data_IF_778338572770
#
_entry.id   IF_778338572770
#
_cell.length_a   1.000
_cell.length_b   1.000
_cell.length_c   1.000
_cell.angle_alpha   90.00
_cell.angle_beta   90.00
_cell.angle_gamma   90.00
#
_symmetry.space_group_name_H-M   'P 1'
#
loop_
_entity.id
_entity.type
_entity.pdbx_description
1 polymer ?
#
# COMPACT_ATOMS: atom_id res chain seq x y z
N UNK A 1 -15.15 -14.10 -3.59
CA UNK A 1 -15.39 -14.01 -4.80
C UNK A 1 -16.55 -12.50 -4.29
N UNK A 2 -17.76 -13.31 -3.80
CA UNK A 2 -18.89 -12.60 -3.15
C UNK A 2 -18.48 -11.30 -2.53
N UNK A 3 -17.52 -10.85 -1.33
CA UNK A 3 -16.85 -9.93 -0.84
C UNK A 3 -16.11 -9.20 -1.86
N UNK A 4 -15.49 -9.69 -2.81
CA UNK A 4 -14.47 -9.11 -3.41
C UNK A 4 -15.46 -8.30 -4.65
N UNK A 5 -16.79 -8.97 -4.97
CA UNK A 5 -17.79 -8.64 -5.81
C UNK A 5 -18.59 -7.13 -5.23
N UNK A 6 -18.71 -7.03 -3.74
CA UNK A 6 -19.54 -6.56 -2.68
C UNK A 6 -18.46 -5.20 -2.71
N UNK A 7 -17.06 -5.07 -2.34
CA UNK A 7 -15.89 -4.24 -2.51
C UNK A 7 -16.21 -3.48 -3.55
N UNK A 8 -15.73 -4.29 -4.74
CA UNK A 8 -15.34 -3.43 -6.51
C UNK A 8 -16.89 -2.57 -6.47
N UNK A 9 -18.18 -3.35 -5.83
CA UNK A 9 -19.20 -2.45 -6.70
C UNK A 9 -19.65 -1.31 -5.66
N UNK A 10 -18.38 -1.45 -3.97
CA UNK A 10 -18.75 -0.25 -3.37
C UNK A 10 -17.52 0.68 -3.71
N UNK A 11 -16.13 0.57 -4.16
CA UNK A 11 -15.55 0.95 -4.80
C UNK A 11 -16.20 2.11 -6.27
N UNK A 12 -16.59 1.12 -7.39
CA UNK A 12 -17.41 1.65 -8.38
C UNK A 12 -18.23 2.63 -8.33
N UNK A 13 -19.07 2.24 -7.08
CA UNK A 13 -20.42 3.52 -6.27
C UNK A 13 -19.87 4.80 -6.74
N UNK A 14 -20.75 5.82 -6.91
CA UNK A 14 -20.47 7.37 -6.49
C UNK A 14 -21.53 7.36 -5.09
N UNK A 15 -22.04 6.52 -4.04
CA UNK A 15 -22.82 6.53 -3.14
C UNK A 15 -22.42 7.32 -2.30
N UNK A 16 -21.62 8.23 -2.19
CA UNK A 16 -21.40 9.47 -2.15
C UNK A 16 -21.28 10.49 -3.11
N UNK A 17 -22.25 11.45 -2.87
CA UNK A 17 -22.23 12.91 -4.22
C UNK A 17 -20.32 13.22 -4.10
N UNK A 18 -19.75 13.23 -4.70
CA UNK A 18 -18.69 13.86 -4.97
C UNK A 18 -17.30 12.49 -4.53
N UNK A 19 -17.37 11.64 -4.26
CA UNK A 19 -16.11 10.43 -4.07
C UNK A 19 -15.96 9.51 -5.29
N UNK A 20 -15.90 9.87 -7.11
CA UNK A 20 -15.97 9.14 -7.52
C UNK A 20 -14.46 8.78 -8.13
N UNK A 21 -13.71 8.06 -8.74
CA UNK A 21 -12.73 7.55 -8.72
C UNK A 21 -12.04 8.87 -9.66
N UNK A 22 -10.43 9.43 -8.43
CA UNK A 22 -10.00 10.52 -9.70
C UNK A 22 -8.75 9.75 -10.24
N UNK A 23 -8.39 10.12 -11.45
CA UNK A 23 -7.20 10.07 -12.07
C UNK A 23 -5.98 11.15 -11.90
N UNK A 24 -4.93 10.50 -11.31
CA UNK A 24 -3.74 11.07 -12.08
C UNK A 24 -2.34 10.28 -11.62
N UNK A 25 -1.26 11.58 -11.99
CA UNK A 25 -0.40 10.84 -12.45
C UNK A 25 1.06 10.32 -11.82
N UNK A 26 1.02 11.11 -10.30
CA UNK A 26 2.00 11.01 -9.48
C UNK A 26 3.02 10.00 -9.17
N UNK A 27 2.50 8.98 -9.18
CA UNK A 27 3.26 7.55 -8.99
C UNK A 27 3.36 6.98 -10.23
N UNK A 28 2.89 7.39 -11.71
CA UNK A 28 2.21 6.49 -12.70
C UNK A 28 1.27 6.73 -12.52
N UNK A 29 0.24 7.07 -13.94
CA UNK A 29 -1.29 7.12 -14.20
C UNK A 29 -2.01 6.06 -13.39
N UNK A 30 -2.89 6.13 -13.09
CA UNK A 30 -4.09 5.18 -12.18
C UNK A 30 -5.07 6.04 -11.79
N UNK A 31 -6.47 5.46 -11.68
CA UNK A 31 -7.44 5.93 -11.04
C UNK A 31 -7.41 5.95 -9.32
N UNK A 32 -7.66 6.65 -8.51
CA UNK A 32 -7.62 6.61 -6.97
C UNK A 32 -8.87 7.12 -6.57
N UNK A 33 -9.20 6.59 -5.15
CA UNK A 33 -9.47 6.80 -4.34
C UNK A 33 -9.35 6.78 -2.40
N UNK A 34 -9.44 7.60 -1.72
CA UNK A 34 -8.68 8.14 -0.49
C UNK A 34 -9.99 8.18 0.70
N UNK A 35 -9.65 7.12 1.49
CA UNK A 35 -10.65 7.72 3.21
C UNK A 35 -9.54 7.57 3.86
N UNK A 36 -9.95 8.43 5.31
CA UNK A 36 -8.91 8.65 6.58
C UNK A 36 -8.46 9.74 6.24
N UNK A 37 -7.61 9.34 7.46
CA UNK A 37 -6.66 10.95 7.84
C UNK A 37 -5.80 11.41 6.48
N UNK A 38 -5.62 12.28 5.73
CA UNK A 38 -5.13 12.63 4.68
C UNK A 38 -3.43 13.16 4.98
N UNK A 39 -2.77 12.97 4.04
CA UNK A 39 -1.25 13.28 4.27
C UNK A 39 -0.96 14.41 3.92
N UNK A 40 -0.36 15.52 3.95
CA UNK A 40 0.09 16.72 2.82
C UNK A 40 1.63 16.50 2.84
N UNK A 41 2.00 15.83 2.31
CA UNK A 41 3.43 15.88 2.06
C UNK A 41 4.30 16.88 1.98
N UNK A 42 3.85 18.13 1.49
CA UNK A 42 4.88 19.01 1.36
C UNK A 42 4.77 20.04 2.53
N UNK A 43 3.05 20.05 3.37
CA UNK A 43 3.73 20.74 4.71
C UNK A 43 3.97 19.90 5.99
N UNK A 44 4.13 18.34 5.38
CA UNK A 44 4.60 17.33 6.35
C UNK A 44 4.23 17.00 7.69
N UNK A 45 2.32 17.37 7.46
CA UNK A 45 1.13 17.50 8.34
C UNK A 45 0.39 16.32 8.07
N UNK A 46 -0.21 16.05 9.06
CA UNK A 46 -1.65 15.44 9.24
C UNK A 46 -2.79 15.97 8.46
N UNK A 47 -4.17 15.88 7.80
CA UNK A 47 -5.07 16.66 7.76
C UNK A 47 -6.51 15.82 7.93
N UNK A 48 -7.73 16.34 8.58
CA UNK A 48 -8.71 15.44 9.18
C UNK A 48 -9.06 15.02 7.60
N UNK A 49 -10.08 13.74 7.92
CA UNK A 49 -10.41 13.32 6.79
C UNK A 49 -11.24 14.05 5.90
N UNK A 50 -11.10 14.57 4.38
CA UNK A 50 -12.27 14.77 3.59
C UNK A 50 -13.57 13.54 3.69
N UNK A 51 -12.64 12.31 3.52
CA UNK A 51 -13.84 10.92 3.46
C UNK A 51 -13.05 9.81 4.56
N UNK A 52 -14.27 9.92 5.35
CA UNK A 52 -14.17 9.11 6.30
C UNK A 52 -13.93 7.53 5.87
N UNK A 53 -13.62 6.87 6.99
CA UNK A 53 -12.98 5.35 6.69
C UNK A 53 -14.67 4.73 6.19
N UNK A 54 -15.06 3.94 5.22
CA UNK A 54 -15.90 3.46 4.95
C UNK A 54 -16.38 2.26 6.21
N UNK A 55 -17.22 2.16 7.24
CA UNK A 55 -17.92 1.04 7.51
C UNK A 55 -17.74 -0.48 6.67
N UNK A 56 -17.70 -0.81 5.68
CA UNK A 56 -17.28 -1.87 5.04
C UNK A 56 -15.94 -2.19 5.16
N UNK A 57 -15.18 -1.16 5.18
CA UNK A 57 -13.18 -1.91 5.81
C UNK A 57 -13.28 -2.43 6.90
N UNK A 58 -14.01 -2.31 7.85
CA UNK A 58 -14.10 -2.55 9.43
C UNK A 58 -13.84 -4.76 9.20
N UNK A 59 -15.04 -5.18 8.95
CA UNK A 59 -14.76 -6.45 9.11
C UNK A 59 -13.66 -7.02 7.90
N UNK A 60 -13.21 -6.31 7.24
CA UNK A 60 -11.54 -6.41 5.91
C UNK A 60 -10.79 -6.47 7.20
N UNK A 61 -10.51 -5.31 7.45
CA UNK A 61 -9.45 -5.22 8.43
C UNK A 61 -9.44 -6.29 9.70
N UNK A 62 -10.04 -6.67 10.51
CA UNK A 62 -10.31 -7.40 11.46
C UNK A 62 -9.63 -8.61 10.87
N UNK A 63 -10.32 -9.45 9.67
CA UNK A 63 -9.90 -10.80 9.01
C UNK A 63 -8.19 -10.56 8.47
N UNK A 64 -8.44 -9.19 7.98
CA UNK A 64 -6.44 -9.27 8.25
C UNK A 64 -5.64 -9.59 9.06
N UNK A 65 -6.16 -8.97 10.06
CA UNK A 65 -5.19 -9.20 11.38
C UNK A 65 -5.44 -10.47 12.22
N UNK A 66 -6.55 -11.42 11.89
CA UNK A 66 -6.74 -13.08 12.16
C UNK A 66 -6.15 -13.70 11.07
N UNK A 67 -5.96 -13.45 9.95
CA UNK A 67 -5.39 -14.45 8.77
C UNK A 67 -4.17 -14.02 9.19
N UNK A 68 -3.42 -12.73 9.54
CA UNK A 68 -1.48 -12.97 9.65
C UNK A 68 -1.57 -13.86 11.42
N UNK A 69 -2.44 -13.53 12.03
CA UNK A 69 -2.26 -14.56 13.31
C UNK A 69 -2.43 -15.03 12.82
N UNK A 70 -3.07 -16.45 12.43
CA UNK A 70 -3.02 -17.99 12.30
C UNK A 70 -2.11 -18.28 10.57
N UNK A 71 -1.31 -17.63 9.94
CA UNK A 71 -0.39 -17.87 8.72
C UNK A 71 1.20 -17.65 8.96
N UNK A 72 1.16 -16.26 10.06
CA UNK A 72 2.54 -16.35 10.40
C UNK A 72 3.02 -17.09 11.39
N UNK A 73 4.38 -17.81 11.32
CA UNK A 73 4.95 -18.65 12.02
C UNK A 73 5.16 -18.14 13.46
N UNK A 74 4.72 -18.49 14.55
CA UNK A 74 4.50 -17.61 16.11
C UNK A 74 6.35 -17.01 15.75
N UNK A 75 6.37 -16.29 16.50
CA UNK A 75 7.57 -15.02 17.20
C UNK A 75 7.70 -14.29 15.49
N UNK A 76 7.29 -14.50 14.83
CA UNK A 76 7.67 -13.61 13.33
C UNK A 76 6.92 -12.02 13.87
N UNK A 77 7.75 -11.00 13.83
CA UNK A 77 6.96 -9.88 14.22
C UNK A 77 6.00 -9.07 13.22
N UNK A 78 6.23 -9.33 11.59
CA UNK A 78 4.71 -8.97 10.85
C UNK A 78 3.29 -9.80 11.94
N UNK A 79 3.36 -10.85 12.61
CA UNK A 79 2.46 -11.42 13.47
C UNK A 79 2.14 -10.20 14.45
N UNK A 80 2.81 -9.92 14.97
CA UNK A 80 2.94 -8.70 16.52
C UNK A 80 3.03 -7.08 15.57
N UNK A 81 3.23 -6.73 14.68
CA UNK A 81 2.63 -5.60 13.71
C UNK A 81 1.35 -5.48 13.53
N UNK A 82 0.73 -6.19 12.41
CA UNK A 82 -0.62 -6.55 12.45
C UNK A 82 -1.93 -6.98 13.49
N UNK A 83 -1.47 -7.60 14.66
CA UNK A 83 -2.38 -7.46 15.69
C UNK A 83 -2.13 -6.14 16.50
N UNK A 84 -1.51 -5.07 16.79
CA UNK A 84 -2.12 -3.75 17.13
C UNK A 84 -2.37 -2.91 15.31
N UNK A 85 -2.45 -3.39 14.55
CA UNK A 85 -2.55 -2.85 13.28
C UNK A 85 -4.29 -2.14 13.72
N UNK A 86 -4.78 -0.89 13.26
CA UNK A 86 -5.52 -0.19 13.14
C UNK A 86 -5.12 0.96 12.50
N UNK A 87 -5.89 0.81 11.15
CA UNK A 87 -5.05 1.86 10.13
C UNK A 87 -6.70 3.19 10.01
N UNK A 88 -6.12 4.18 9.98
CA UNK A 88 -6.67 5.57 9.75
C UNK A 88 -6.88 6.00 8.75
N UNK A 89 -5.90 5.57 7.70
CA UNK A 89 -5.73 5.37 6.35
C UNK A 89 -5.55 4.29 5.29
N UNK A 90 -6.99 5.02 3.97
CA UNK A 90 -7.03 3.86 2.62
C UNK A 90 -6.75 4.41 1.80
N UNK A 91 -6.17 4.36 0.99
CA UNK A 91 -5.70 4.28 -0.50
C UNK A 91 -6.49 3.37 -1.64
N UNK A 92 -7.41 3.52 -2.38
CA UNK A 92 -7.68 2.64 -3.12
C UNK A 92 -6.75 3.20 -4.64
N UNK A 93 -6.69 2.30 -5.53
CA UNK A 93 -5.62 2.43 -6.63
C UNK A 93 -6.67 1.41 -7.31
N UNK A 94 -7.20 2.11 -9.04
CA UNK A 94 -7.79 1.21 -9.79
C UNK A 94 -6.80 1.39 -11.13
N UNK A 95 -5.87 0.14 -11.67
CA UNK A 95 -5.08 0.51 -12.57
C UNK A 95 -5.68 -0.31 -14.07
N UNK A 96 -5.67 -0.02 -14.85
CA UNK A 96 -6.26 -0.39 -16.16
C UNK A 96 -4.99 -0.93 -17.18
N UNK A 97 -5.19 -1.92 -17.38
CA UNK A 97 -3.86 -2.10 -18.48
C UNK A 97 -3.84 -1.62 -20.18
N UNK A 98 -4.83 -1.83 -20.52
CA UNK A 98 -5.15 -1.41 -22.00
C UNK A 98 -5.02 0.27 -21.82
N UNK A 99 -4.77 1.31 -20.83
CA UNK A 99 -5.09 2.71 -20.65
C UNK A 99 -3.41 2.92 -20.26
N UNK A 100 -2.38 1.95 -20.00
CA UNK A 100 -1.19 1.95 -19.83
C UNK A 100 -0.78 2.72 -18.10
N UNK A 101 -1.81 1.98 -17.56
CA UNK A 101 -1.59 2.41 -15.99
C UNK A 101 -0.27 1.47 -15.64
N UNK A 102 0.57 1.75 -14.29
CA UNK A 102 1.52 1.45 -13.93
C UNK A 102 1.46 2.03 -12.65
N UNK A 103 2.61 1.44 -11.36
CA UNK A 103 3.10 2.31 -10.61
C UNK A 103 4.71 2.34 -10.68
N UNK A 104 5.03 3.59 -10.53
CA UNK A 104 6.07 3.86 -10.93
C UNK A 104 7.27 3.63 -9.05
N UNK A 105 8.41 2.80 -9.26
CA UNK A 105 9.43 2.28 -8.32
C UNK A 105 9.70 3.70 -7.26
N UNK A 106 8.56 3.65 -5.98
CA UNK A 106 8.94 4.62 -4.54
C UNK A 106 8.83 3.86 -3.76
N UNK A 107 9.34 4.50 -2.57
CA UNK A 107 9.00 4.29 -1.22
C UNK A 107 7.61 5.19 -0.83
N UNK A 108 6.81 4.91 0.21
CA UNK A 108 6.35 5.72 0.73
C UNK A 108 6.31 6.21 1.95
N UNK A 109 5.80 7.79 2.31
CA UNK A 109 6.67 8.66 2.91
C UNK A 109 6.74 7.59 4.22
N UNK A 110 8.43 7.72 4.26
CA UNK A 110 8.99 7.23 5.61
C UNK A 110 8.22 7.51 7.07
N UNK A 111 7.86 9.06 7.01
CA UNK A 111 7.56 9.18 8.31
C UNK A 111 6.17 9.80 8.40
N UNK A 112 5.30 9.68 7.61
CA UNK A 112 4.04 10.28 7.74
C UNK A 112 2.89 8.68 7.61
N UNK A 113 3.40 7.78 6.93
CA UNK A 113 2.93 6.49 6.38
C UNK A 113 2.57 5.55 7.47
N UNK A 114 3.54 5.38 8.26
CA UNK A 114 3.74 4.13 9.43
C UNK A 114 4.45 3.26 8.99
N UNK A 115 4.66 2.61 10.38
CA UNK A 115 5.92 1.46 10.31
C UNK A 115 5.23 0.35 9.23
N UNK A 116 3.87 -0.19 9.42
CA UNK A 116 2.86 -1.24 8.57
C UNK A 116 2.05 -0.48 7.61
N UNK A 117 2.54 -1.34 6.13
CA UNK A 117 1.45 -1.04 4.93
C UNK A 117 0.89 -2.42 4.72
N UNK A 118 -0.66 -2.44 4.26
CA UNK A 118 -1.21 -3.39 4.23
C UNK A 118 -1.90 -3.34 2.83
N UNK A 119 -1.87 -3.98 1.71
CA UNK A 119 -2.60 -3.98 0.72
C UNK A 119 -3.23 -5.16 0.33
N UNK A 120 -4.57 -5.03 -0.38
CA UNK A 120 -5.79 -5.99 -0.69
C UNK A 120 -6.08 -5.81 -2.31
N UNK A 121 -5.01 -7.08 -2.44
CA UNK A 121 -5.47 -7.12 -4.32
C UNK A 121 -6.75 -7.37 -4.77
N UNK A 122 -7.55 -6.81 -5.30
CA UNK A 122 -8.64 -7.41 -6.08
C UNK A 122 -8.94 -7.22 -7.91
N UNK A 123 -9.54 -7.85 -8.54
CA UNK A 123 -9.59 -7.77 -9.48
C UNK A 123 -8.91 -8.17 -10.52
N UNK A 124 -7.58 -8.73 -10.14
CA UNK A 124 -6.54 -8.74 -11.56
C UNK A 124 -5.29 -9.02 -10.55
N UNK A 125 -4.49 -10.16 -11.44
CA UNK A 125 -3.05 -10.56 -10.72
C UNK A 125 -2.05 -9.61 -10.99
N UNK A 126 -1.09 -9.58 -10.71
CA UNK A 126 0.23 -8.23 -10.23
C UNK A 126 1.71 -9.37 -10.07
N UNK A 127 2.50 -8.39 -11.05
CA UNK A 127 4.17 -8.98 -10.18
C UNK A 127 4.53 -7.41 -9.62
N UNK A 128 4.77 -7.48 -8.19
CA UNK A 128 5.57 -6.00 -7.69
C UNK A 128 7.16 -6.58 -7.87
N UNK A 129 7.94 -5.34 -8.32
CA UNK A 129 9.42 -5.67 -8.27
C UNK A 129 9.31 -4.77 -6.92
N UNK A 130 9.99 -4.91 -5.91
CA UNK A 130 11.03 -4.45 -4.85
C UNK A 130 12.55 -4.10 -5.42
N UNK A 131 13.02 -2.67 -5.51
CA UNK A 131 14.30 -2.79 -5.79
C UNK A 131 15.25 -1.67 -4.34
N UNK A 132 16.26 -2.48 -4.07
CA UNK A 132 16.95 -1.96 -2.76
C UNK A 132 17.30 -0.72 -2.70
N UNK A 133 16.76 0.76 -2.14
CA UNK A 133 17.43 1.84 -1.94
C UNK A 133 18.51 2.10 -1.46
N UNK A 134 19.81 1.45 -2.13
CA UNK A 134 20.85 2.13 -1.50
C UNK A 134 21.14 3.42 -1.22
N UNK A 135 20.56 4.47 -1.95
CA UNK A 135 20.86 5.99 -1.69
C UNK A 135 20.56 6.39 -0.27
N UNK A 136 19.21 5.57 0.57
CA UNK A 136 18.68 5.84 1.62
C UNK A 136 19.80 4.59 2.71
N UNK A 137 19.94 3.75 2.28
CA UNK A 137 20.83 2.97 2.99
C UNK A 137 21.72 3.82 3.50
N UNK A 138 22.75 4.17 2.79
CA UNK A 138 24.11 4.96 2.57
C UNK A 138 23.83 6.41 3.81
N UNK A 139 23.03 6.73 3.92
CA UNK A 139 21.99 8.09 4.76
C UNK A 139 22.55 7.41 6.45
N UNK A 140 21.92 6.38 6.65
CA UNK A 140 20.95 5.65 7.90
C UNK A 140 22.56 5.15 8.67
N UNK A 141 23.70 4.57 7.73
CA UNK A 141 25.00 4.06 8.12
C UNK A 141 25.90 5.09 9.18
N UNK A 142 25.49 6.55 8.56
CA UNK A 142 26.42 7.26 9.45
C UNK A 142 28.29 7.55 9.37
N UNK A 143 28.39 6.82 8.64
CA UNK A 143 29.86 5.98 8.07
C UNK A 143 30.49 6.55 6.73
N UNK A 144 31.86 7.29 6.71
CA UNK A 144 33.13 7.52 6.42
C UNK A 144 33.29 5.71 5.62
N UNK A 145 33.23 5.44 4.29
CA UNK A 145 33.14 4.60 3.91
C UNK A 145 33.23 3.63 2.47
N UNK A 146 34.27 4.50 1.86
CA UNK A 146 35.00 4.24 0.45
C UNK A 146 34.81 2.52 0.41
N UNK A 147 34.33 2.18 -0.28
CA UNK A 147 34.28 0.39 0.06
C UNK A 147 33.30 -0.31 -0.65
N UNK A 148 31.93 0.05 -0.94
CA UNK A 148 31.06 -0.87 -2.14
C UNK A 148 30.50 -0.05 -2.27
N UNK A 149 30.68 0.41 -3.76
CA UNK A 149 30.16 1.35 -4.51
C UNK A 149 29.88 0.44 -5.69
N UNK A 150 30.40 -1.04 -5.63
CA UNK A 150 30.16 -2.06 -7.01
C UNK A 150 28.79 -2.97 -6.30
N UNK A 151 28.03 -3.21 -5.43
CA UNK A 151 27.12 -3.83 -5.00
C UNK A 151 25.84 -3.43 -6.28
N UNK A 152 25.31 -4.26 -6.87
CA UNK A 152 24.00 -4.91 -7.43
C UNK A 152 23.15 -4.50 -6.34
N UNK A 153 22.41 -3.69 -6.57
CA UNK A 153 20.73 -3.57 -5.52
C UNK A 153 19.97 -4.66 -5.57
N UNK A 154 19.49 -5.28 -4.60
CA UNK A 154 18.53 -6.20 -4.59
C UNK A 154 17.34 -6.15 -5.24
N UNK A 155 16.71 -6.67 -6.16
CA UNK A 155 15.51 -6.72 -6.63
C UNK A 155 14.88 -7.92 -6.44
N UNK A 156 13.77 -8.20 -6.24
CA UNK A 156 12.52 -9.09 -5.61
C UNK A 156 11.28 -8.96 -6.47
N UNK A 157 11.12 -9.92 -7.24
CA UNK A 157 9.81 -9.67 -8.12
C UNK A 157 8.82 -10.82 -6.89
N UNK A 158 7.45 -10.24 -6.65
CA UNK A 158 6.71 -10.96 -6.12
C UNK A 158 5.46 -10.73 -6.69
N UNK A 159 4.37 -11.94 -6.51
CA UNK A 159 3.19 -12.35 -7.07
C UNK A 159 2.42 -12.08 -6.48
N UNK A 160 1.24 -11.16 -6.98
CA UNK A 160 0.31 -10.53 -6.40
C UNK A 160 -1.28 -10.47 -6.39
N UNK A 161 -1.24 -11.98 -6.51
CA UNK A 161 -2.84 -12.61 -7.17
C UNK A 161 -3.85 -11.45 -6.21
N UNK A 162 -4.87 -11.90 -6.98
CA UNK A 162 -6.27 -11.34 -6.76
C UNK A 162 -6.92 -12.01 -5.57
N UNK A 163 -7.31 -11.54 -4.78
CA UNK A 163 -7.65 -11.72 -3.29
C UNK A 163 -6.74 -12.02 -2.17
N UNK A 164 -5.28 -11.58 -2.90
CA UNK A 164 -4.48 -11.32 -1.67
C UNK A 164 -4.46 -10.39 -0.95
N UNK A 165 -3.97 -10.82 0.56
CA UNK A 165 -3.11 -9.65 1.22
C UNK A 165 -1.58 -9.43 1.25
N UNK A 166 -1.24 -8.28 0.89
CA UNK A 166 0.62 -8.24 1.14
C UNK A 166 0.35 -7.38 2.13
N UNK A 167 1.57 -7.90 2.91
CA UNK A 167 1.86 -6.99 3.95
C UNK A 167 3.49 -6.43 4.11
N UNK A 168 3.90 -5.07 3.96
CA UNK A 168 5.01 -4.57 4.19
C UNK A 168 5.21 -4.12 5.44
N UNK A 169 6.39 -4.43 6.37
CA UNK A 169 7.14 -3.35 7.19
C UNK A 169 8.51 -4.01 7.25
N UNK A 170 9.12 -2.92 8.27
CA UNK A 170 10.53 -3.08 8.45
C UNK A 170 11.51 -3.31 7.29
N UNK A 171 12.42 -3.78 6.87
CA UNK A 171 13.07 -3.84 5.53
C UNK A 171 12.59 -3.25 4.64
N UNK A 172 11.22 -4.15 3.97
CA UNK A 172 10.67 -3.77 2.97
C UNK A 172 10.40 -2.62 2.86
N UNK A 173 9.61 -2.09 3.79
CA UNK A 173 9.10 -0.93 3.93
C UNK A 173 9.57 0.43 3.65
N UNK A 174 10.60 0.12 4.36
CA UNK A 174 12.19 1.56 4.51
C UNK A 174 13.35 1.36 3.36
N UNK A 175 13.46 0.04 3.03
CA UNK A 175 14.91 -0.23 2.40
C UNK A 175 14.72 -0.56 1.49
N UNK A 176 13.47 -0.75 0.69
CA UNK A 176 12.89 -1.37 -0.62
C UNK A 176 12.14 -0.32 -1.68
N UNK A 177 12.11 0.21 -2.28
CA UNK A 177 11.27 0.82 -3.70
C UNK A 177 10.59 -0.38 -4.07
N UNK A 178 9.26 0.35 -4.13
CA UNK A 178 7.84 -0.46 -4.76
C UNK A 178 7.37 -0.54 -5.95
N UNK A 179 7.14 -0.85 -7.02
CA UNK A 179 6.87 -0.62 -8.06
C UNK A 179 5.84 -1.69 -9.04
N UNK A 180 4.90 -1.28 -9.53
CA UNK A 180 4.49 -2.83 -10.69
C UNK A 180 4.47 -1.85 -11.82
N UNK A 181 5.27 -2.69 -13.05
CA UNK A 181 5.70 -2.10 -14.20
C UNK A 181 4.79 -2.34 -14.85
N UNK A 182 3.74 -1.54 -16.36
CA UNK A 182 3.11 -2.12 -17.24
C UNK A 182 3.08 -3.73 -17.59
N UNK A 183 4.08 -4.30 -17.77
CA UNK A 183 4.23 -5.81 -17.83
C UNK A 183 4.02 -6.81 -16.85
N UNK A 184 3.50 -6.29 -15.46
CA UNK A 184 3.31 -6.39 -14.20
C UNK A 184 1.82 -6.41 -13.92
N UNK A 185 1.36 -5.82 -14.50
CA UNK A 185 0.00 -5.94 -14.78
C UNK A 185 -0.84 -7.15 -15.39
N UNK A 186 -1.07 -8.46 -14.96
CA UNK A 186 -1.30 -9.11 -15.19
C UNK A 186 -2.90 -9.62 -16.18
N UNK A 187 -3.76 -8.89 -15.89
CA UNK A 187 -5.28 -8.49 -15.84
C UNK A 187 -5.49 -7.49 -16.43
N UNK A 188 -6.99 -6.91 -17.44
CA UNK A 188 -6.81 -5.99 -18.02
C UNK A 188 -7.45 -5.04 -16.64
N UNK A 189 -7.97 -5.62 -15.50
CA UNK A 189 -8.27 -4.51 -14.51
C UNK A 189 -7.80 -5.13 -13.13
N UNK A 190 -7.15 -4.52 -12.73
CA UNK A 190 -6.10 -4.94 -11.08
C UNK A 190 -7.32 -3.18 -10.18
N UNK A 191 -7.33 -3.61 -9.21
CA UNK A 191 -7.71 -2.78 -8.39
C UNK A 191 -6.71 -3.26 -6.78
N UNK A 192 -6.50 -2.27 -6.27
CA UNK A 192 -5.40 -2.39 -5.15
C UNK A 192 -6.29 -1.68 -3.84
N UNK A 193 -6.06 -1.74 -2.60
CA UNK A 193 -6.85 -0.88 -1.72
C UNK A 193 -5.92 -1.17 -0.50
N UNK A 194 -4.66 -0.10 -0.22
CA UNK A 194 -3.72 -0.07 0.80
C UNK A 194 -4.13 0.68 2.05
N UNK A 195 -3.90 -0.02 2.86
CA UNK A 195 -4.14 0.33 4.57
C UNK A 195 -3.46 0.65 5.07
N UNK A 196 -3.08 1.88 5.85
CA UNK A 196 -2.00 2.70 6.71
C UNK A 196 -1.78 3.05 7.36
N UNK A 197 -1.75 3.08 8.78
CA UNK A 197 -1.44 3.47 10.44
C UNK A 197 -0.95 4.62 10.37
N UNK A 198 -0.89 6.01 10.35
CA UNK A 198 -0.27 7.08 10.79
C UNK A 198 -0.39 7.33 12.23
N UNK A 199 0.39 8.73 12.50
CA UNK A 199 0.72 8.86 14.03
C UNK A 199 -0.43 9.58 14.15
N UNK A 200 -1.42 10.09 13.41
CA UNK A 200 -2.68 10.97 13.92
C UNK A 200 -3.33 10.54 14.87
N UNK A 201 -3.82 10.97 15.57
CA UNK A 201 -4.31 10.71 16.90
C UNK A 201 -6.22 10.85 16.46
N UNK A 202 -6.83 9.44 16.18
CA UNK A 202 -8.14 9.40 16.33
C UNK A 202 -8.36 8.65 14.75
N UNK A 203 -9.54 8.33 14.61
CA UNK A 203 -10.30 7.83 13.11
C UNK A 203 -9.54 6.62 12.62
N UNK A 204 -9.61 5.88 13.62
CA UNK A 204 -8.94 4.46 13.53
C UNK A 204 -10.44 3.25 13.18
N UNK A 205 -10.02 2.64 12.17
CA UNK A 205 -10.85 1.51 12.11
C UNK A 205 -10.21 0.17 12.65
#
# INVERSE_FOLDING_TARGET
EREEAELTAFLDSDEGIGHAWEFGSFNGPSHRKRWGVETDLKARAFKPPRWPMPSIFAPIVERMRAVVASTAPSGQMAKLSMMEFRPNEANAIDYRRDEGHYLKAHCDDRQLSGGTLVNLCLCGDAIMTYTEDVASCKRKRGGVGRGDTDRTPEVIQVELPRRSLQVQSRRVRYDFQHGIPPAGLLSSRRVSITFRQNAFLGHNV
#
